data_IF_866950521522
#
_entry.id   IF_866950521522
#
_cell.length_a   1.000
_cell.length_b   1.000
_cell.length_c   1.000
_cell.angle_alpha   90.00
_cell.angle_beta   90.00
_cell.angle_gamma   90.00
#
_symmetry.space_group_name_H-M   'P 1'
#
loop_
_entity.id
_entity.type
_entity.pdbx_description
1 polymer ?
#
# COMPACT_ATOMS: atom_id res chain seq x y z
N UNK A 1 7.55 76.99 11.89
CA UNK A 1 6.52 75.77 12.07
C UNK A 1 7.15 74.52 12.94
N UNK A 2 6.46 73.95 13.62
CA UNK A 2 6.64 73.25 14.47
C UNK A 2 5.73 71.54 14.20
N UNK A 3 6.64 70.86 13.78
CA UNK A 3 6.29 69.32 13.81
C UNK A 3 6.36 68.40 14.93
N UNK A 4 5.32 67.87 15.87
CA UNK A 4 5.43 67.10 16.55
C UNK A 4 5.41 66.07 16.09
N UNK A 5 6.44 65.10 15.86
CA UNK A 5 5.81 63.20 16.04
C UNK A 5 5.86 63.49 16.89
N UNK A 6 4.89 61.97 17.75
CA UNK A 6 3.85 61.69 18.68
C UNK A 6 4.32 60.21 18.09
N UNK A 7 5.22 59.68 18.99
CA UNK A 7 5.43 58.42 18.99
C UNK A 7 4.46 57.15 19.94
N UNK A 8 3.52 56.90 19.67
CA UNK A 8 2.50 56.25 20.02
C UNK A 8 3.13 54.75 20.66
N UNK A 9 3.52 54.68 21.62
CA UNK A 9 3.53 52.87 22.21
C UNK A 9 2.70 52.19 22.19
N UNK A 10 1.90 51.18 21.14
CA UNK A 10 0.67 50.40 21.14
C UNK A 10 1.55 49.41 21.65
N UNK A 11 1.52 49.15 23.32
CA UNK A 11 1.35 48.26 24.06
C UNK A 11 0.72 46.83 23.79
N UNK A 12 0.72 45.97 22.62
CA UNK A 12 0.01 44.82 22.34
C UNK A 12 -0.34 43.72 23.06
N UNK A 13 -0.92 44.06 24.71
CA UNK A 13 -0.50 42.90 25.40
C UNK A 13 -1.28 41.57 24.68
N UNK A 14 -0.34 40.42 24.04
CA UNK A 14 -0.62 39.39 23.68
C UNK A 14 -1.42 38.48 25.13
N UNK A 15 -2.51 38.49 25.16
CA UNK A 15 -3.30 37.54 26.25
C UNK A 15 -2.76 35.77 25.58
N UNK A 16 -1.79 35.44 26.15
CA UNK A 16 -1.28 33.60 26.06
C UNK A 16 -2.38 33.12 27.30
N UNK A 17 -3.45 33.08 26.90
CA UNK A 17 -4.61 32.13 27.42
C UNK A 17 -3.42 30.57 27.13
N UNK A 18 -3.26 29.92 28.12
CA UNK A 18 -2.53 28.58 28.42
C UNK A 18 -3.83 27.83 27.88
N UNK A 19 -3.72 27.19 26.76
CA UNK A 19 -4.23 26.23 26.25
C UNK A 19 -3.27 24.98 26.78
N UNK A 20 -3.85 24.33 27.71
CA UNK A 20 -3.29 23.51 28.14
C UNK A 20 -3.30 21.87 27.12
N UNK A 21 -2.41 21.97 26.28
CA UNK A 21 -2.42 20.76 25.12
C UNK A 21 -3.10 19.59 25.96
N UNK A 22 -4.11 18.97 25.71
CA UNK A 22 -5.17 17.53 25.55
C UNK A 22 -3.87 17.03 26.22
N UNK A 23 -4.23 15.59 27.01
CA UNK A 23 -2.84 14.48 26.85
C UNK A 23 -2.88 13.78 25.43
N UNK A 24 -1.69 13.35 25.25
CA UNK A 24 -1.17 12.57 24.06
C UNK A 24 -2.57 11.79 23.52
N UNK A 25 -2.86 11.08 24.31
CA UNK A 25 -3.86 9.82 24.28
C UNK A 25 -5.37 10.46 24.18
N UNK A 26 -6.07 11.34 24.37
CA UNK A 26 -6.56 12.20 23.97
C UNK A 26 -7.19 12.80 22.76
N UNK A 27 -5.83 13.01 22.09
CA UNK A 27 -5.63 13.57 20.79
C UNK A 27 -5.69 12.71 19.86
N UNK A 28 -5.47 11.59 20.34
CA UNK A 28 -5.07 9.93 19.37
C UNK A 28 -6.62 10.04 19.10
N UNK A 29 -7.49 9.37 20.37
CA UNK A 29 -8.87 9.24 20.22
C UNK A 29 -10.08 10.23 19.53
N UNK A 30 -9.38 11.20 19.52
CA UNK A 30 -10.62 12.34 18.85
C UNK A 30 -9.88 11.97 17.42
N UNK A 31 -8.74 12.18 17.20
CA UNK A 31 -8.19 11.85 15.74
C UNK A 31 -9.05 10.38 15.17
N UNK A 32 -9.12 9.35 15.73
CA UNK A 32 -9.59 8.12 15.68
C UNK A 32 -10.92 8.47 14.99
N UNK A 33 -11.86 8.92 16.41
CA UNK A 33 -13.32 9.20 15.94
C UNK A 33 -13.42 10.45 14.63
N UNK A 34 -12.50 11.24 14.30
CA UNK A 34 -12.87 11.98 13.36
C UNK A 34 -12.34 11.19 11.94
N UNK A 35 -11.65 10.15 11.90
CA UNK A 35 -11.16 9.20 10.48
C UNK A 35 -12.32 8.42 10.51
N UNK A 36 -12.71 7.81 11.61
CA UNK A 36 -13.93 6.77 11.20
C UNK A 36 -15.24 7.63 9.90
N UNK A 37 -15.41 8.46 10.84
CA UNK A 37 -16.54 9.24 10.51
C UNK A 37 -16.06 10.08 8.98
N UNK A 38 -15.19 10.38 9.07
CA UNK A 38 -14.72 11.05 7.38
C UNK A 38 -14.65 9.38 6.31
N UNK A 39 -14.35 8.18 6.97
CA UNK A 39 -14.38 7.65 6.33
C UNK A 39 -15.87 6.84 5.53
N UNK A 40 -16.62 6.82 7.12
CA UNK A 40 -18.17 6.33 6.57
C UNK A 40 -18.68 7.08 5.54
N UNK A 41 -18.54 8.48 5.58
CA UNK A 41 -19.16 9.81 5.32
C UNK A 41 -18.76 9.86 3.75
N UNK A 42 -17.46 9.40 3.65
CA UNK A 42 -16.57 8.95 1.98
C UNK A 42 -17.22 7.42 1.60
N UNK A 43 -17.52 6.51 2.47
CA UNK A 43 -17.76 5.30 1.57
C UNK A 43 -19.84 5.45 1.40
N UNK A 44 -20.30 6.12 2.23
CA UNK A 44 -22.13 6.69 2.09
C UNK A 44 -22.05 7.60 0.64
N UNK A 45 -21.31 8.66 0.33
CA UNK A 45 -21.13 9.01 -0.95
C UNK A 45 -21.10 8.36 -2.29
N UNK A 46 -20.06 7.36 -2.05
CA UNK A 46 -19.63 6.22 -3.13
C UNK A 46 -20.63 5.64 -3.16
N UNK A 47 -21.57 4.76 -2.10
CA UNK A 47 -21.96 4.04 -1.98
C UNK A 47 -23.66 4.71 -3.00
N UNK A 48 -24.11 5.94 -2.51
CA UNK A 48 -25.38 6.36 -2.90
C UNK A 48 -24.90 6.64 -4.99
N UNK A 49 -23.63 6.77 -4.91
CA UNK A 49 -23.46 7.04 -6.22
C UNK A 49 -23.84 5.73 -7.41
N UNK A 50 -22.88 4.86 -6.58
CA UNK A 50 -23.37 3.30 -7.24
C UNK A 50 -24.62 2.77 -7.54
N UNK A 51 -25.07 3.35 -6.49
CA UNK A 51 -27.17 2.63 -6.51
C UNK A 51 -27.65 3.69 -7.69
N UNK A 52 -27.57 5.10 -7.50
CA UNK A 52 -27.75 5.77 -8.73
C UNK A 52 -27.62 5.20 -10.11
N UNK A 53 -26.11 4.73 -10.14
CA UNK A 53 -25.61 4.05 -11.77
C UNK A 53 -26.24 3.05 -12.21
N UNK A 54 -26.78 1.82 -10.53
CA UNK A 54 -27.62 0.79 -10.82
C UNK A 54 -28.77 1.09 -11.11
N UNK A 55 -29.78 2.04 -10.87
CA UNK A 55 -30.63 2.50 -10.91
C UNK A 55 -30.87 3.26 -12.54
N UNK A 56 -29.78 3.52 -13.49
CA UNK A 56 -30.04 4.44 -14.74
C UNK A 56 -29.65 3.49 -15.59
N UNK A 57 -28.63 1.96 -14.78
CA UNK A 57 -28.84 1.46 -16.14
C UNK A 57 -29.77 0.58 -16.70
N UNK A 58 -29.49 0.66 -18.28
CA UNK A 58 -29.97 0.23 -19.13
C UNK A 58 -30.74 -0.89 -19.59
N UNK A 59 -29.69 -1.71 -19.96
CA UNK A 59 -29.32 -3.18 -20.21
C UNK A 59 -29.35 -3.77 -18.65
N UNK A 60 -29.40 -5.26 -19.49
CA UNK A 60 -29.23 -6.21 -17.81
C UNK A 60 -27.21 -6.38 -17.75
N UNK A 61 -26.57 -6.53 -18.60
CA UNK A 61 -25.17 -6.44 -18.61
C UNK A 61 -24.59 -5.36 -17.89
N UNK A 62 -25.31 -4.46 -17.87
CA UNK A 62 -24.58 -3.55 -16.92
C UNK A 62 -25.20 -2.83 -16.10
N UNK A 63 -26.33 -4.07 -15.83
CA UNK A 63 -26.43 -3.53 -13.64
C UNK A 63 -26.21 -4.79 -13.42
N UNK A 64 -25.57 -5.60 -13.89
CA UNK A 64 -25.01 -7.18 -13.53
C UNK A 64 -23.57 -6.65 -13.04
N UNK A 65 -23.04 -5.73 -13.67
CA UNK A 65 -21.59 -5.55 -13.64
C UNK A 65 -21.45 -4.29 -12.68
N UNK A 66 -22.44 -3.40 -12.42
CA UNK A 66 -22.21 -2.53 -11.05
C UNK A 66 -22.95 -3.12 -10.04
N UNK A 67 -23.99 -3.96 -10.16
CA UNK A 67 -24.17 -4.72 -8.99
C UNK A 67 -23.06 -5.64 -8.24
N UNK A 68 -22.49 -6.13 -9.51
CA UNK A 68 -20.83 -6.60 -9.01
C UNK A 68 -19.68 -5.95 -8.23
N UNK A 69 -19.61 -4.65 -8.94
CA UNK A 69 -19.08 -3.77 -8.59
C UNK A 69 -19.42 -3.73 -6.98
N UNK A 70 -20.68 -2.92 -6.26
CA UNK A 70 -21.25 -2.93 -5.29
C UNK A 70 -20.96 -4.01 -4.43
N UNK A 71 -21.05 -4.91 -4.65
CA UNK A 71 -20.75 -6.26 -4.04
C UNK A 71 -18.86 -6.20 -3.60
N UNK A 72 -18.14 -6.41 -4.57
CA UNK A 72 -16.87 -5.81 -4.43
C UNK A 72 -16.57 -4.71 -3.52
N UNK A 73 -17.10 -3.15 -3.54
CA UNK A 73 -16.97 -2.81 -2.79
C UNK A 73 -17.15 -2.77 -1.54
N UNK A 74 -18.40 -3.77 -1.21
CA UNK A 74 -19.05 -3.96 0.56
C UNK A 74 -18.00 -4.94 1.09
N UNK A 75 -17.33 -6.02 -0.08
CA UNK A 75 -17.05 -6.33 0.83
C UNK A 75 -15.43 -6.84 1.46
N UNK A 76 -14.44 -6.16 -0.25
CA UNK A 76 -13.35 -5.87 0.05
C UNK A 76 -12.85 -4.81 -0.41
N UNK A 77 -13.84 -3.59 -0.87
CA UNK A 77 -13.38 -2.36 -0.41
C UNK A 77 -12.52 -2.22 -2.10
N UNK A 78 -12.97 -2.68 -2.73
CA UNK A 78 -12.50 -2.71 -4.27
C UNK A 78 -13.15 -1.42 -4.82
N UNK A 79 -11.83 -0.29 -5.92
CA UNK A 79 -12.56 0.85 -5.84
C UNK A 79 -13.23 0.58 -7.16
N UNK A 80 -14.47 1.12 -7.22
CA UNK A 80 -15.20 0.40 -8.56
C UNK A 80 -15.03 1.03 -9.94
N UNK A 81 -14.46 0.96 -11.24
CA UNK A 81 -14.09 1.01 -12.62
C UNK A 81 -15.28 1.34 -12.90
N UNK A 82 -15.35 2.70 -13.79
CA UNK A 82 -15.91 2.95 -14.78
C UNK A 82 -16.86 4.18 -14.23
N UNK A 83 -16.94 4.48 -12.86
CA UNK A 83 -17.85 5.55 -12.26
C UNK A 83 -17.04 6.30 -11.72
N UNK A 84 -17.13 7.47 -11.18
CA UNK A 84 -16.94 8.42 -10.68
C UNK A 84 -16.29 8.60 -9.33
N UNK A 85 -15.22 7.87 -9.23
CA UNK A 85 -14.52 7.55 -7.36
C UNK A 85 -13.29 8.64 -7.15
N UNK A 86 -13.17 9.05 -7.79
CA UNK A 86 -12.16 10.79 -7.32
C UNK A 86 -12.13 11.24 -6.16
N UNK A 87 -13.52 11.68 -6.36
CA UNK A 87 -13.54 12.19 -4.67
C UNK A 87 -14.09 11.13 -3.64
N UNK A 88 -14.10 10.34 -3.50
CA UNK A 88 -13.89 9.22 -2.59
C UNK A 88 -12.96 9.24 -2.04
N UNK A 89 -11.88 8.42 -3.29
CA UNK A 89 -10.38 8.22 -2.93
C UNK A 89 -9.69 9.23 -2.37
N UNK A 90 -9.59 10.84 -2.58
CA UNK A 90 -9.04 12.41 -2.37
C UNK A 90 -9.45 12.34 -1.04
N UNK A 91 -11.21 11.80 -0.70
CA UNK A 91 -11.69 12.12 0.79
C UNK A 91 -11.02 10.96 2.35
N UNK A 92 -10.76 9.83 1.29
CA UNK A 92 -10.10 8.63 1.93
C UNK A 92 -8.66 8.79 2.29
N UNK A 93 -8.14 9.24 1.29
CA UNK A 93 -6.82 9.66 1.23
C UNK A 93 -5.76 10.62 2.36
N UNK A 94 -6.71 11.65 2.16
CA UNK A 94 -6.88 12.75 3.18
C UNK A 94 -7.36 12.49 4.71
N UNK A 95 -7.89 11.77 4.50
CA UNK A 95 -8.32 10.78 5.96
C UNK A 95 -7.28 9.80 6.89
N UNK A 96 -6.48 9.21 5.92
CA UNK A 96 -5.52 8.50 6.39
C UNK A 96 -4.38 9.03 6.50
N UNK A 97 -4.09 10.34 5.68
CA UNK A 97 -2.90 10.86 5.88
C UNK A 97 -2.94 11.81 7.34
N UNK A 98 -3.88 12.45 7.14
CA UNK A 98 -4.62 13.17 8.67
C UNK A 98 -4.11 12.04 10.06
N UNK A 99 -4.81 10.69 9.82
CA UNK A 99 -4.40 9.59 10.83
C UNK A 99 -3.14 9.43 11.30
N UNK A 100 -2.34 8.98 9.94
CA UNK A 100 -1.11 8.80 9.75
C UNK A 100 0.33 9.98 10.65
N UNK A 101 -0.01 11.30 10.56
CA UNK A 101 0.22 12.22 11.54
C UNK A 101 0.60 12.59 12.76
N UNK A 102 -0.91 11.80 13.06
CA UNK A 102 -0.79 11.58 14.74
C UNK A 102 -0.32 10.53 15.42
N UNK A 103 -0.48 9.78 14.79
CA UNK A 103 0.15 7.91 14.63
C UNK A 103 1.42 7.97 14.82
N UNK A 104 2.13 8.75 13.68
CA UNK A 104 3.53 8.67 13.69
C UNK A 104 4.69 9.36 14.64
N UNK A 105 3.55 10.49 14.64
CA UNK A 105 4.80 11.44 15.97
C UNK A 105 4.55 10.86 17.35
N UNK A 106 3.60 9.61 17.52
CA UNK A 106 3.16 8.98 18.99
C UNK A 106 4.08 8.06 18.69
N UNK A 107 4.40 6.98 17.83
CA UNK A 107 4.85 6.18 17.75
C UNK A 107 6.54 6.57 17.43
N UNK A 108 7.34 7.56 17.17
CA UNK A 108 8.14 8.03 17.10
C UNK A 108 8.40 8.33 19.07
N UNK A 109 7.87 8.86 18.99
CA UNK A 109 7.74 9.57 20.72
C UNK A 109 7.91 8.41 21.38
N UNK A 110 7.12 7.39 21.49
CA UNK A 110 7.65 6.22 22.39
C UNK A 110 8.48 5.42 22.11
N UNK A 111 8.87 5.53 20.79
CA UNK A 111 10.31 4.90 20.84
C UNK A 111 11.87 5.27 21.26
N UNK A 112 11.41 7.19 21.01
CA UNK A 112 12.62 7.95 21.44
C UNK A 112 12.63 7.47 23.02
N UNK A 113 11.40 6.97 23.48
CA UNK A 113 11.30 7.05 25.01
C UNK A 113 11.92 5.35 25.52
N UNK A 114 12.15 4.59 24.58
CA UNK A 114 12.49 3.39 24.20
C UNK A 114 11.22 2.22 24.74
N UNK A 115 10.18 2.50 24.62
CA UNK A 115 8.84 1.98 24.71
C UNK A 115 8.49 1.18 23.30
N UNK A 116 9.48 0.06 23.06
CA UNK A 116 9.24 -0.41 21.85
C UNK A 116 8.25 -0.94 21.75
N UNK A 117 7.75 -1.69 22.66
CA UNK A 117 6.20 -2.79 23.10
C UNK A 117 5.07 -1.97 22.16
N UNK A 118 5.21 -0.97 23.64
CA UNK A 118 3.75 0.56 23.32
C UNK A 118 3.54 0.51 21.69
N UNK A 119 4.92 0.95 21.57
CA UNK A 119 5.35 1.83 20.13
C UNK A 119 4.77 1.19 18.80
N UNK A 120 4.94 -0.55 18.96
CA UNK A 120 4.56 -1.65 18.13
C UNK A 120 3.07 -1.95 18.31
N UNK A 121 2.36 -2.14 19.68
CA UNK A 121 0.87 -1.94 19.79
C UNK A 121 0.14 -1.17 19.17
N UNK A 122 0.49 0.79 19.01
CA UNK A 122 -0.05 1.17 18.49
C UNK A 122 0.46 1.29 16.98
N UNK A 123 1.62 0.94 16.64
CA UNK A 123 1.47 0.87 15.19
C UNK A 123 0.68 -0.17 14.49
N UNK A 124 0.51 -1.47 15.27
CA UNK A 124 -0.50 -2.71 14.86
C UNK A 124 -2.19 -2.17 14.28
N UNK A 125 -2.29 -0.71 15.88
CA UNK A 125 -3.51 -0.35 15.88
C UNK A 125 -3.97 0.20 14.60
N UNK A 126 -2.97 1.42 14.43
CA UNK A 126 -2.69 2.08 12.87
C UNK A 126 -2.98 1.61 12.01
N UNK A 127 -2.17 0.40 11.61
CA UNK A 127 -2.24 -0.64 10.26
C UNK A 127 -3.98 -1.00 10.54
N UNK A 128 -4.25 -1.57 11.53
CA UNK A 128 -5.67 -2.24 11.36
C UNK A 128 -6.51 -0.95 10.75
N UNK A 129 -7.16 0.25 10.96
CA UNK A 129 -7.89 1.32 10.94
C UNK A 129 -7.63 1.35 9.34
N UNK A 130 -5.98 1.59 8.86
CA UNK A 130 -5.69 1.64 7.92
C UNK A 130 -6.37 0.65 6.82
N UNK A 131 -6.18 -0.71 7.15
CA UNK A 131 -6.86 -1.60 6.82
C UNK A 131 -8.22 -1.56 6.79
N UNK A 132 -8.80 -1.18 7.27
CA UNK A 132 -10.52 -1.55 7.34
C UNK A 132 -10.73 -0.24 6.20
N UNK A 133 -9.91 1.04 6.15
CA UNK A 133 -10.82 1.39 5.01
C UNK A 133 -10.25 1.63 3.44
N UNK A 134 -8.97 0.24 3.08
CA UNK A 134 -8.57 0.33 1.98
C UNK A 134 -8.87 -0.83 1.26
N UNK A 135 -8.77 -2.26 2.91
CA UNK A 135 -8.44 -3.59 2.65
C UNK A 135 -7.33 -4.08 2.58
N UNK A 136 -6.03 -2.96 2.71
CA UNK A 136 -4.57 -3.20 2.96
C UNK A 136 -4.32 -2.63 4.51
N UNK A 137 -3.79 -2.54 4.97
CA UNK A 137 -3.01 -2.17 6.15
C UNK A 137 -1.71 -1.47 5.51
N UNK A 138 -0.91 -0.76 5.96
CA UNK A 138 0.08 0.06 6.06
C UNK A 138 1.54 -0.20 5.00
N UNK A 139 1.87 -1.55 4.77
CA UNK A 139 2.91 -1.85 4.25
C UNK A 139 2.41 -2.25 3.00
N UNK A 140 1.18 -2.34 2.19
CA UNK A 140 0.97 -2.01 1.37
C UNK A 140 0.17 -0.95 0.46
N UNK A 141 0.80 -0.45 -0.34
CA UNK A 141 0.24 0.81 -0.95
C UNK A 141 -1.16 0.51 -1.83
N UNK A 142 -1.89 1.54 -2.09
CA UNK A 142 -3.49 1.35 -2.68
C UNK A 142 -2.79 1.18 -3.86
N UNK A 143 -3.41 -0.02 -4.46
CA UNK A 143 -3.38 -0.23 -6.19
C UNK A 143 -4.30 0.76 -6.82
N UNK A 144 -5.04 1.79 -6.56
CA UNK A 144 -5.36 2.85 -7.21
C UNK A 144 -5.06 4.24 -6.29
N UNK A 145 -3.96 5.36 -7.71
CA UNK A 145 -4.70 4.73 -8.89
C UNK A 145 -3.29 4.61 -9.45
N UNK A 146 -3.02 3.28 -9.70
CA UNK A 146 -1.43 2.09 -9.69
C UNK A 146 -0.23 2.83 -9.88
N UNK A 147 0.32 3.28 -8.30
CA UNK A 147 1.03 3.82 -8.05
C UNK A 147 2.63 3.15 -8.83
N UNK A 148 4.28 3.81 -8.88
CA UNK A 148 4.99 3.05 -9.01
C UNK A 148 5.15 3.02 -7.73
N UNK A 149 5.89 2.01 -7.37
CA UNK A 149 6.72 1.47 -6.37
C UNK A 149 8.50 0.86 -6.28
N UNK A 150 8.77 0.57 -5.51
CA UNK A 150 10.09 0.02 -5.44
C UNK A 150 10.28 -1.44 -4.49
N UNK A 151 10.38 -2.53 -4.73
CA UNK A 151 10.06 -3.72 -3.68
C UNK A 151 11.31 -4.16 -3.29
N UNK A 152 11.69 -3.93 -1.84
CA UNK A 152 12.43 -4.44 -1.08
C UNK A 152 12.94 -5.73 -0.38
N UNK A 153 13.91 -6.20 -0.67
CA UNK A 153 13.75 -7.18 0.45
C UNK A 153 14.46 -6.97 1.72
N UNK A 154 14.11 -7.80 3.12
CA UNK A 154 14.49 -7.43 3.96
C UNK A 154 15.93 -7.68 4.20
N UNK A 155 16.05 -9.00 3.70
CA UNK A 155 17.24 -9.55 4.09
C UNK A 155 18.71 -8.90 3.59
N UNK A 156 18.35 -8.98 2.21
CA UNK A 156 19.61 -8.42 1.63
C UNK A 156 19.90 -6.68 1.44
N UNK A 157 18.59 -5.82 1.85
CA UNK A 157 18.24 -4.46 1.08
C UNK A 157 18.40 -4.53 -0.24
N UNK A 158 18.21 -5.45 -1.23
CA UNK A 158 18.69 -5.46 -2.70
C UNK A 158 17.06 -5.19 -2.72
N UNK A 159 16.70 -4.59 -3.88
CA UNK A 159 15.33 -4.70 -4.66
C UNK A 159 15.04 -5.31 -5.97
N UNK A 160 13.66 -5.66 -6.26
CA UNK A 160 13.35 -6.36 -7.31
C UNK A 160 13.21 -5.95 -8.84
N UNK A 161 14.04 -6.63 -9.89
CA UNK A 161 14.52 -6.54 -10.63
C UNK A 161 14.23 -7.40 -11.93
N UNK A 162 13.65 -6.61 -12.84
CA UNK A 162 13.29 -7.28 -14.07
C UNK A 162 14.63 -7.46 -15.03
N UNK A 163 14.89 -8.40 -15.59
CA UNK A 163 16.22 -8.32 -16.05
C UNK A 163 15.79 -8.29 -17.55
N UNK A 164 14.76 -8.71 -18.11
CA UNK A 164 14.33 -8.04 -19.26
C UNK A 164 12.86 -8.10 -19.42
N UNK A 165 12.37 -6.54 -18.95
CA UNK A 165 10.72 -6.19 -18.83
C UNK A 165 10.28 -6.35 -19.97
N UNK A 166 10.98 -6.80 -21.54
CA UNK A 166 9.55 -6.86 -22.43
C UNK A 166 9.68 -8.17 -23.29
N UNK A 167 10.60 -9.42 -22.38
CA UNK A 167 10.85 -10.80 -22.83
C UNK A 167 10.26 -11.19 -21.78
N UNK A 168 8.72 -11.80 -22.45
CA UNK A 168 7.95 -13.55 -21.30
C UNK A 168 9.10 -14.03 -21.13
N UNK A 169 9.13 -14.73 -19.78
CA UNK A 169 9.67 -15.93 -19.68
C UNK A 169 11.54 -15.16 -18.97
N UNK A 170 11.62 -13.91 -18.84
CA UNK A 170 12.46 -13.20 -18.33
C UNK A 170 12.77 -13.62 -16.65
N UNK A 171 13.83 -13.77 -16.07
CA UNK A 171 13.81 -13.74 -14.63
C UNK A 171 14.00 -12.35 -13.84
N UNK A 172 13.45 -12.72 -13.25
CA UNK A 172 13.52 -11.59 -11.76
C UNK A 172 14.38 -11.83 -10.88
N UNK A 173 15.07 -10.66 -10.17
CA UNK A 173 16.33 -11.67 -9.39
C UNK A 173 16.01 -10.08 -8.72
N UNK A 174 16.81 -10.43 -7.05
CA UNK A 174 17.27 -9.42 -6.38
C UNK A 174 18.24 -8.57 -6.41
N UNK A 175 19.00 -7.02 -6.86
CA UNK A 175 19.78 -6.31 -6.93
C UNK A 175 19.65 -5.34 -6.65
N UNK A 176 21.13 -4.99 -6.27
CA UNK A 176 21.11 -3.80 -5.97
C UNK A 176 20.56 -2.35 -6.13
N UNK A 177 20.09 -1.23 -5.44
CA UNK A 177 18.84 -0.31 -5.81
C UNK A 177 19.38 0.87 -6.75
N UNK A 178 19.44 0.75 -8.12
CA UNK A 178 19.82 2.57 -8.54
C UNK A 178 18.47 3.14 -9.46
N UNK A 179 19.07 4.51 -8.43
CA UNK A 179 17.59 5.62 -8.66
C UNK A 179 17.61 5.36 -9.98
N UNK A 180 16.05 5.85 -10.18
CA UNK A 180 15.44 6.26 -11.77
C UNK A 180 16.00 4.75 -13.05
N UNK A 181 16.23 3.62 -12.56
CA UNK A 181 16.54 2.69 -12.80
C UNK A 181 15.10 1.70 -13.27
N UNK A 182 15.26 1.67 -14.55
CA UNK A 182 13.38 1.64 -15.07
C UNK A 182 12.46 0.07 -14.37
N UNK A 183 13.77 -0.82 -14.47
CA UNK A 183 13.96 -2.48 -14.42
C UNK A 183 13.23 -2.47 -13.21
N UNK A 184 13.60 -1.66 -12.26
CA UNK A 184 13.76 -1.91 -10.25
C UNK A 184 12.17 -1.16 -10.49
N UNK A 185 11.61 -0.65 -10.50
CA UNK A 185 10.31 0.21 -10.41
C UNK A 185 9.06 -1.21 -10.99
N UNK A 186 7.85 -1.02 -10.49
CA UNK A 186 6.68 -1.57 -10.35
C UNK A 186 6.12 -1.31 -10.59
N UNK A 187 4.51 -1.21 -11.11
CA UNK A 187 3.32 -0.62 -11.36
C UNK A 187 2.45 -1.57 -10.39
N UNK A 188 1.71 -1.29 -8.85
CA UNK A 188 1.02 -2.20 -8.30
C UNK A 188 -0.48 -1.71 -8.74
N UNK A 189 -1.13 -3.26 -9.64
CA UNK A 189 -2.53 -2.96 -9.78
C UNK A 189 -3.31 -4.51 -8.86
N UNK A 190 -4.72 -4.05 -8.74
CA UNK A 190 -5.60 -4.92 -8.75
C UNK A 190 -4.97 -6.00 -9.37
N UNK A 191 -5.04 -7.09 -8.85
CA UNK A 191 -4.98 -8.35 -9.37
C UNK A 191 -6.34 -9.54 -8.42
N UNK A 192 -6.31 -10.65 -9.41
CA UNK A 192 -7.54 -11.70 -8.80
C UNK A 192 -7.15 -12.31 -7.38
N UNK A 193 -8.05 -11.43 -6.44
CA UNK A 193 -7.72 -11.63 -4.85
C UNK A 193 -6.74 -11.18 -4.12
N UNK A 194 -5.69 -10.46 -4.87
CA UNK A 194 -4.64 -9.44 -4.63
C UNK A 194 -4.38 -7.85 -5.01
N UNK A 195 -3.05 -8.20 -5.28
CA UNK A 195 -2.34 -7.40 -6.20
C UNK A 195 -1.55 -7.59 -7.27
N UNK A 196 -1.44 -7.29 -8.17
CA UNK A 196 -0.40 -7.75 -9.25
C UNK A 196 0.96 -6.68 -9.48
N UNK A 197 1.78 -7.15 -10.01
CA UNK A 197 3.28 -6.44 -10.09
C UNK A 197 3.46 -6.70 -11.68
N UNK A 198 3.25 -5.51 -12.37
CA UNK A 198 3.62 -4.85 -13.75
C UNK A 198 4.92 -4.16 -13.74
N UNK A 199 5.87 -4.39 -14.31
CA UNK A 199 7.37 -4.05 -14.50
C UNK A 199 6.48 -2.47 -15.24
N UNK A 200 7.98 -1.52 -15.09
CA UNK A 200 7.49 -0.24 -15.36
C UNK A 200 8.20 -0.16 -16.75
N UNK A 201 9.00 -1.22 -16.89
CA UNK A 201 10.35 -1.22 -18.49
C UNK A 201 9.11 -1.71 -19.51
N UNK A 202 8.26 -2.71 -18.91
CA UNK A 202 7.35 -3.08 -20.26
C UNK A 202 6.04 -3.17 -19.51
N UNK A 203 5.60 -4.40 -20.30
CA UNK A 203 3.54 -4.59 -20.00
C UNK A 203 3.67 -6.47 -19.68
N UNK A 204 4.61 -6.82 -18.95
CA UNK A 204 5.16 -7.66 -18.16
C UNK A 204 4.83 -7.69 -16.86
N UNK A 205 3.94 -8.78 -16.27
CA UNK A 205 3.68 -9.30 -14.80
C UNK A 205 4.86 -10.29 -14.18
N UNK A 206 5.11 -9.88 -12.67
CA UNK A 206 5.38 -10.88 -11.93
C UNK A 206 4.64 -12.04 -12.14
N UNK A 207 4.57 -13.48 -12.42
CA UNK A 207 4.34 -14.60 -13.23
C UNK A 207 5.04 -15.65 -12.08
N UNK A 208 3.93 -16.41 -11.47
CA UNK A 208 4.24 -17.92 -10.96
C UNK A 208 4.01 -18.86 -12.50
N UNK A 209 4.81 -19.72 -12.90
CA UNK A 209 4.11 -20.47 -14.16
C UNK A 209 3.74 -21.81 -13.36
N UNK A 210 2.61 -21.74 -14.41
CA UNK A 210 1.78 -23.37 -13.83
C UNK A 210 2.61 -24.26 -13.26
N UNK A 211 3.71 -24.78 -14.45
CA UNK A 211 4.78 -25.89 -14.18
C UNK A 211 5.81 -25.78 -13.10
N UNK A 212 5.44 -24.50 -12.09
CA UNK A 212 6.04 -23.95 -10.96
C UNK A 212 4.90 -24.02 -9.49
N UNK A 213 4.95 -25.12 -9.22
CA UNK A 213 4.16 -25.16 -8.33
C UNK A 213 5.22 -26.01 -6.54
N UNK A 214 6.32 -26.17 -7.01
CA UNK A 214 7.14 -26.85 -5.83
C UNK A 214 8.37 -25.17 -5.23
N UNK A 215 8.33 -25.26 -4.10
CA UNK A 215 9.40 -24.46 -3.28
C UNK A 215 10.64 -24.06 -3.94
N UNK A 216 11.53 -23.47 -4.12
CA UNK A 216 12.53 -23.00 -4.48
C UNK A 216 12.31 -22.55 -6.10
N UNK A 217 11.04 -22.81 -6.83
CA UNK A 217 11.44 -22.27 -8.17
C UNK A 217 11.53 -20.90 -8.37
N UNK A 218 12.06 -20.60 -9.68
CA UNK A 218 12.38 -18.90 -9.98
C UNK A 218 11.07 -18.60 -11.04
N UNK A 219 10.82 -17.46 -10.53
CA UNK A 219 9.49 -16.59 -10.62
C UNK A 219 10.33 -16.00 -12.30
N UNK A 220 8.85 -15.43 -13.05
CA UNK A 220 9.48 -15.09 -14.39
C UNK A 220 8.53 -14.08 -14.56
N UNK A 221 8.91 -13.60 -15.49
CA UNK A 221 8.03 -12.16 -16.41
C UNK A 221 7.12 -12.74 -17.29
N UNK A 222 5.91 -12.77 -17.60
CA UNK A 222 4.74 -12.93 -18.55
C UNK A 222 3.85 -12.26 -18.95
N UNK A 223 3.01 -11.69 -20.00
CA UNK A 223 2.07 -11.30 -20.30
C UNK A 223 0.74 -11.88 -20.47
N UNK A 224 -0.17 -11.22 -19.41
CA UNK A 224 -1.47 -12.04 -19.72
C UNK A 224 -2.37 -11.52 -20.55
N UNK A 225 -3.25 -12.52 -20.85
CA UNK A 225 -4.51 -11.81 -21.60
C UNK A 225 -5.52 -11.29 -20.83
N UNK A 226 -5.81 -11.75 -19.63
CA UNK A 226 -6.00 -10.97 -18.10
C UNK A 226 -5.75 -11.66 -17.09
N UNK A 227 -5.58 -10.61 -15.93
CA UNK A 227 -4.50 -11.00 -15.07
C UNK A 227 -5.85 -11.94 -14.09
N UNK A 228 -4.68 -12.86 -13.35
CA UNK A 228 -5.37 -13.75 -12.91
C UNK A 228 -4.50 -14.25 -11.38
N UNK A 229 -5.11 -15.21 -11.17
CA UNK A 229 -4.30 -16.02 -9.20
C UNK A 229 -2.68 -16.12 -9.82
N UNK A 230 -2.41 -16.53 -10.99
CA UNK A 230 -0.90 -16.61 -11.25
C UNK A 230 -0.09 -15.32 -11.74
N UNK A 231 -1.11 -14.34 -11.55
CA UNK A 231 -0.05 -12.77 -11.74
C UNK A 231 -0.58 -12.11 -9.81
N UNK A 232 -0.87 -12.76 -9.15
CA UNK A 232 -1.78 -12.10 -8.25
C UNK A 232 -1.11 -12.46 -6.65
N UNK A 233 -0.54 -11.72 -5.77
CA UNK A 233 -0.08 -12.07 -4.96
C UNK A 233 -0.71 -11.38 -3.45
N UNK A 234 -1.20 -11.79 -2.31
CA UNK A 234 -1.62 -11.12 -1.20
C UNK A 234 -1.09 -10.82 -0.28
N UNK A 235 -1.13 -9.83 0.34
CA UNK A 235 0.03 -9.09 1.57
C UNK A 235 -0.69 -9.70 3.07
N UNK A 236 0.34 -10.27 3.25
CA UNK A 236 0.40 -10.78 4.58
C UNK A 236 0.96 -9.71 5.81
N UNK A 237 0.58 -8.76 6.10
CA UNK A 237 1.30 -7.45 6.56
C UNK A 237 1.76 -7.63 8.16
N UNK A 238 2.91 -7.20 8.23
CA UNK A 238 3.37 -6.67 9.76
C UNK A 238 3.52 -5.67 9.87
N UNK A 239 3.55 -4.91 10.53
CA UNK A 239 3.04 -3.22 10.66
C UNK A 239 3.90 -2.57 9.51
N UNK A 240 4.71 -2.58 8.79
CA UNK A 240 4.89 -1.71 7.80
C UNK A 240 5.91 -2.61 6.69
N UNK A 241 6.21 -3.62 6.83
CA UNK A 241 6.73 -4.70 6.08
C UNK A 241 5.08 -5.77 6.03
N UNK A 242 5.76 -6.46 4.64
CA UNK A 242 4.64 -7.65 4.51
C UNK A 242 5.45 -9.07 3.51
N UNK A 243 4.74 -10.03 4.00
CA UNK A 243 4.87 -11.41 3.05
C UNK A 243 4.16 -10.91 1.85
N UNK A 244 4.77 -11.27 0.76
CA UNK A 244 3.80 -11.29 -0.51
C UNK A 244 3.68 -13.22 -0.68
N UNK A 245 2.41 -13.28 -0.84
CA UNK A 245 2.06 -15.24 -0.79
C UNK A 245 1.43 -15.11 -1.97
N UNK A 246 1.74 -15.67 -2.74
CA UNK A 246 1.13 -16.02 -4.32
C UNK A 246 -0.66 -16.68 -4.24
N UNK A 247 -1.35 -15.91 -5.15
CA UNK A 247 -2.98 -16.45 -4.97
C UNK A 247 -3.34 -17.65 -5.59
N UNK A 248 -2.30 -18.07 -6.25
CA UNK A 248 -2.29 -19.46 -7.46
C UNK A 248 -2.38 -20.53 -6.56
N UNK A 249 -0.73 -20.50 -5.34
CA UNK A 249 -0.59 -21.55 -4.73
C UNK A 249 -0.27 -21.50 -3.33
N UNK A 250 -0.21 -20.20 -3.01
CA UNK A 250 -0.20 -20.23 -1.59
C UNK A 250 1.13 -20.06 -0.78
N UNK A 251 1.99 -20.09 -1.63
CA UNK A 251 3.47 -19.96 -1.34
C UNK A 251 4.11 -18.48 -1.36
N UNK A 252 4.69 -18.55 -0.56
CA UNK A 252 5.33 -17.42 -0.49
C UNK A 252 6.49 -16.30 -1.07
N UNK A 253 7.20 -14.99 -1.41
CA UNK A 253 7.63 -14.61 -2.24
C UNK A 253 9.26 -14.84 -1.14
N UNK A 254 10.42 -15.01 -1.60
CA UNK A 254 11.38 -15.61 -0.89
C UNK A 254 12.51 -14.87 -2.01
N UNK A 255 13.72 -14.30 -1.50
CA UNK A 255 14.89 -14.03 -2.44
C UNK A 255 15.72 -15.56 -1.63
N UNK A 256 16.63 -16.06 -2.97
CA UNK A 256 17.24 -16.87 -2.73
C UNK A 256 18.44 -16.85 -3.76
N UNK A 257 20.26 -16.82 -2.96
CA UNK A 257 21.33 -16.95 -3.15
C UNK A 257 21.47 -18.31 -3.99
N UNK A 258 21.55 -18.16 -5.46
CA UNK A 258 22.00 -19.28 -6.42
C UNK A 258 23.61 -19.39 -7.38
N UNK A 259 24.32 -19.94 -6.90
CA UNK A 259 25.59 -19.41 -7.93
C UNK A 259 25.75 -20.93 -8.62
N UNK A 260 25.12 -20.39 -10.50
CA UNK A 260 25.50 -21.13 -11.36
C UNK A 260 26.34 -20.73 -12.35
N UNK A 261 27.23 -21.61 -12.73
CA UNK A 261 28.61 -21.51 -13.64
C UNK A 261 29.79 -20.39 -12.92
N UNK A 262 29.85 -20.64 -11.63
CA UNK A 262 30.71 -19.86 -10.66
C UNK A 262 29.97 -18.18 -10.96
N UNK A 263 29.04 -17.70 -11.31
CA UNK A 263 28.27 -16.47 -11.02
C UNK A 263 27.12 -16.47 -10.08
N UNK A 264 27.09 -15.74 -9.05
CA UNK A 264 26.38 -15.87 -7.97
C UNK A 264 25.44 -14.62 -8.16
N UNK A 265 24.15 -14.93 -7.85
CA UNK A 265 23.16 -14.06 -8.11
C UNK A 265 21.65 -14.46 -6.93
N UNK A 266 21.47 -13.40 -6.48
CA UNK A 266 20.12 -13.35 -5.66
C UNK A 266 18.88 -13.73 -6.94
N UNK A 267 18.29 -14.68 -6.80
CA UNK A 267 16.67 -14.64 -7.76
C UNK A 267 15.99 -14.53 -6.99
N UNK A 268 14.44 -14.32 -7.52
CA UNK A 268 13.35 -14.74 -6.59
C UNK A 268 12.56 -15.87 -6.86
N UNK A 269 12.26 -16.54 -5.64
CA UNK A 269 11.63 -17.86 -5.74
C UNK A 269 10.22 -17.69 -4.84
N UNK A 270 9.96 -19.26 -4.52
CA UNK A 270 9.09 -18.89 -3.62
C UNK A 270 9.06 -19.84 -2.75
N UNK A 271 8.43 -20.12 -1.47
CA UNK A 271 8.64 -20.83 -0.56
C UNK A 271 7.43 -21.07 0.70
N UNK A 272 7.71 -22.16 1.35
CA UNK A 272 6.70 -21.84 2.59
C UNK A 272 6.66 -20.56 2.99
N UNK A 273 5.24 -20.28 3.64
CA UNK A 273 5.78 -19.09 4.59
C UNK A 273 5.14 -20.35 6.04
N UNK A 274 6.05 -19.76 6.97
CA UNK A 274 6.34 -20.24 8.29
C UNK A 274 5.61 -19.33 8.94
N UNK A 275 4.98 -19.56 10.40
CA UNK A 275 4.46 -19.27 11.01
C UNK A 275 4.82 -17.53 10.98
N UNK A 276 6.25 -17.17 11.55
CA UNK A 276 6.84 -16.67 11.60
C UNK A 276 8.20 -16.15 10.47
N UNK A 277 7.73 -15.60 9.50
CA UNK A 277 8.46 -15.19 8.09
C UNK A 277 9.90 -14.77 8.43
N UNK A 278 10.77 -15.75 7.69
CA UNK A 278 11.96 -15.69 7.74
C UNK A 278 12.43 -13.52 7.05
N UNK A 279 13.53 -13.77 7.18
CA UNK A 279 13.82 -11.98 6.66
C UNK A 279 14.05 -12.10 4.79
N UNK A 280 14.04 -13.20 4.29
CA UNK A 280 14.64 -13.41 2.75
C UNK A 280 12.61 -13.42 2.48
N UNK A 281 11.43 -13.54 3.15
CA UNK A 281 10.40 -13.45 2.62
C UNK A 281 9.97 -12.02 3.22
N UNK A 282 10.76 -11.10 3.84
CA UNK A 282 9.46 -10.13 4.37
C UNK A 282 10.26 -8.98 3.66
N UNK A 283 9.39 -8.32 2.81
CA UNK A 283 9.74 -6.71 1.91
C UNK A 283 8.71 -5.87 2.35
N UNK A 284 9.48 -4.81 1.76
CA UNK A 284 9.13 -3.25 2.16
C UNK A 284 8.53 -2.78 0.33
N UNK A 285 7.06 -2.06 0.57
CA UNK A 285 7.23 -1.56 -0.86
C UNK A 285 7.14 -0.20 -0.83
N UNK A 286 7.59 0.39 -1.85
CA UNK A 286 7.83 1.85 -1.38
C UNK A 286 7.71 2.55 -2.50
N UNK A 287 6.39 3.92 -2.28
CA UNK A 287 6.22 4.10 -3.27
C UNK A 287 6.95 5.36 -3.75
N UNK A 288 7.30 5.47 -5.29
CA UNK A 288 8.18 6.45 -5.92
C UNK A 288 7.35 7.76 -5.96
N UNK A 289 7.50 8.84 -5.84
CA UNK A 289 7.21 10.21 -5.25
C UNK A 289 7.74 10.99 -6.85
#
# INVERSE_FOLDING_TARGET
>A
MFNRLMLGHVVVLVATTGLIAAPPDAVLKSTVERFEKSIADAEGKLRANLDKALTRAKDRAAREEIAYQIEQFDKVREVPAGIPTKEYVQSRDTAISALASQFETRIKSLRSAKKTAAADDLEGEYAALVKKARDFGIAMPDPAPTPLVVIRNKASGGVLEAVDPKRGGSKVLVANYVQGRVNQVWRLERGAGGVAFRSAGGNLYLHVPASSQTEGEQLVLWGPEKVNEHFSWKGQERLREVSLVSCFNGLALSSKVITEKGQTATYLTQEKLPEKPTVDQVWKIEVQK
#
